data_IF_455175373924
#
_entry.id   IF_455175373924
#
_cell.length_a   1.000
_cell.length_b   1.000
_cell.length_c   1.000
_cell.angle_alpha   90.00
_cell.angle_beta   90.00
_cell.angle_gamma   90.00
#
_symmetry.space_group_name_H-M   'P 1'
#
loop_
_entity.id
_entity.type
_entity.pdbx_description
1 polymer ?
#
# COMPACT_ATOMS: atom_id res chain seq x y z
N UNK A 1 -60.20 -30.47 51.22
CA UNK A 1 -60.44 -29.79 49.88
C UNK A 1 -59.18 -28.40 50.09
N UNK A 2 -58.65 -28.79 49.04
CA UNK A 2 -57.98 -27.32 48.39
C UNK A 2 -56.94 -27.52 47.41
N UNK A 3 -57.25 -27.71 46.11
CA UNK A 3 -56.78 -27.75 45.07
C UNK A 3 -56.13 -26.72 44.75
N UNK A 4 -54.53 -27.58 44.82
CA UNK A 4 -53.10 -26.75 43.70
C UNK A 4 -52.81 -26.55 43.12
N UNK A 5 -53.11 -25.49 42.51
CA UNK A 5 -52.84 -25.54 40.76
C UNK A 5 -51.35 -25.28 40.47
N UNK A 6 -50.63 -26.59 40.27
CA UNK A 6 -48.89 -26.00 39.42
C UNK A 6 -49.13 -25.00 38.06
N UNK A 7 -48.87 -24.03 38.46
CA UNK A 7 -48.63 -23.16 36.78
C UNK A 7 -47.19 -23.08 36.33
N UNK A 8 -47.29 -23.99 35.77
CA UNK A 8 -46.12 -24.37 34.44
C UNK A 8 -45.53 -22.83 34.21
N UNK A 9 -44.76 -22.76 34.43
CA UNK A 9 -43.85 -21.58 33.65
C UNK A 9 -42.93 -22.13 32.83
N UNK A 10 -43.41 -22.03 31.46
CA UNK A 10 -42.29 -21.97 29.98
C UNK A 10 -41.64 -21.10 30.27
N UNK A 11 -40.16 -21.30 30.39
CA UNK A 11 -39.09 -20.61 30.43
C UNK A 11 -38.72 -20.70 28.67
N UNK A 12 -39.04 -19.76 28.07
CA UNK A 12 -38.50 -19.59 26.68
C UNK A 12 -36.76 -19.28 26.76
N UNK A 13 -36.08 -20.28 26.51
CA UNK A 13 -34.78 -19.66 26.35
C UNK A 13 -34.64 -19.12 24.68
N UNK A 14 -34.33 -17.96 24.52
CA UNK A 14 -34.04 -17.04 23.65
C UNK A 14 -32.48 -17.00 23.20
N UNK A 15 -32.35 -18.13 22.75
CA UNK A 15 -30.63 -18.51 21.75
C UNK A 15 -31.00 -16.90 21.18
N UNK A 16 -30.37 -16.33 21.48
CA UNK A 16 -29.65 -15.03 20.62
C UNK A 16 -28.69 -15.62 20.06
N UNK A 17 -28.73 -15.91 18.71
CA UNK A 17 -27.84 -16.12 17.85
C UNK A 17 -26.70 -14.70 17.85
N UNK A 18 -25.60 -15.17 17.87
CA UNK A 18 -24.51 -13.88 17.84
C UNK A 18 -23.90 -14.26 16.92
N UNK A 19 -24.38 -13.83 15.76
CA UNK A 19 -23.82 -13.87 14.51
C UNK A 19 -22.29 -12.75 14.28
N UNK A 20 -21.67 -13.66 14.82
CA UNK A 20 -20.22 -12.54 14.70
C UNK A 20 -19.40 -12.72 13.60
N UNK A 21 -19.97 -11.72 13.09
CA UNK A 21 -19.79 -11.44 11.61
C UNK A 21 -17.81 -11.15 12.21
N UNK A 22 -17.17 -12.15 11.21
CA UNK A 22 -15.44 -12.11 10.71
C UNK A 22 -15.81 -10.84 10.02
N UNK A 23 -14.85 -9.74 10.55
CA UNK A 23 -14.92 -8.75 10.09
C UNK A 23 -13.62 -9.12 8.93
N UNK A 24 -13.37 -9.44 8.07
CA UNK A 24 -11.96 -9.80 7.87
C UNK A 24 -11.21 -8.94 7.85
N UNK A 25 -10.18 -8.93 8.53
CA UNK A 25 -9.47 -7.48 9.47
C UNK A 25 -8.50 -7.14 7.74
N UNK A 26 -8.91 -6.17 7.54
CA UNK A 26 -8.40 -5.08 7.03
C UNK A 26 -6.70 -4.89 6.91
N UNK A 27 -5.84 -5.49 6.40
CA UNK A 27 -4.45 -4.90 7.05
C UNK A 27 -4.31 -3.34 6.76
N UNK A 28 -3.62 -2.86 7.82
CA UNK A 28 -3.64 -1.75 7.98
C UNK A 28 -2.57 -0.83 6.87
N UNK A 29 -3.49 0.08 5.96
CA UNK A 29 -3.46 0.68 4.95
C UNK A 29 -4.00 -0.01 4.01
N UNK A 30 -4.85 -0.97 3.76
CA UNK A 30 -5.76 -1.39 2.32
C UNK A 30 -5.17 -2.09 1.29
N UNK A 31 -6.11 -1.96 0.11
CA UNK A 31 -5.05 -2.24 -1.15
C UNK A 31 -4.52 -0.56 -1.95
N UNK A 32 -3.15 -0.88 -1.76
CA UNK A 32 -2.66 0.18 -2.52
C UNK A 32 -2.06 -0.16 -4.41
N UNK A 33 -1.94 0.57 -5.08
CA UNK A 33 -1.85 0.49 -6.37
C UNK A 33 -0.51 1.08 -6.56
N UNK A 34 0.39 0.41 -6.96
CA UNK A 34 1.67 1.09 -7.79
C UNK A 34 1.35 1.93 -9.22
N UNK A 35 1.32 3.36 -8.86
CA UNK A 35 0.94 4.31 -9.98
C UNK A 35 2.39 4.65 -10.70
N UNK A 36 2.35 4.88 -12.04
CA UNK A 36 3.29 5.25 -13.28
C UNK A 36 2.93 6.54 -13.69
N UNK A 37 3.41 7.52 -14.13
CA UNK A 37 3.35 8.50 -16.04
C UNK A 37 2.43 7.81 -16.59
N UNK A 38 1.51 8.64 -17.07
CA UNK A 38 0.74 7.84 -18.18
C UNK A 38 1.29 7.51 -19.62
N UNK A 39 2.35 8.27 -19.54
CA UNK A 39 3.11 8.38 -20.95
C UNK A 39 4.06 7.11 -20.56
N UNK A 40 3.88 6.64 -19.62
CA UNK A 40 5.01 5.29 -19.52
C UNK A 40 4.63 4.02 -20.06
N UNK A 41 5.79 3.52 -20.86
CA UNK A 41 5.51 2.62 -21.30
C UNK A 41 5.03 0.83 -20.87
N UNK A 42 5.24 1.13 -19.60
CA UNK A 42 4.84 -0.22 -18.55
C UNK A 42 3.22 0.13 -18.47
N UNK A 43 2.55 -1.13 -18.57
CA UNK A 43 1.10 -1.13 -18.36
C UNK A 43 1.22 -2.50 -17.17
N UNK A 44 2.23 -3.11 -16.74
CA UNK A 44 2.28 -4.47 -15.68
C UNK A 44 3.54 -4.04 -15.28
N UNK A 45 3.60 -4.23 -14.06
CA UNK A 45 4.83 -4.04 -13.14
C UNK A 45 4.89 -5.43 -12.61
N UNK A 46 5.73 -6.71 -12.63
CA UNK A 46 5.57 -7.74 -11.63
C UNK A 46 6.07 -7.24 -10.41
N UNK A 47 5.74 -7.88 -9.59
CA UNK A 47 6.41 -7.35 -7.83
C UNK A 47 7.79 -7.64 -7.76
N UNK A 48 8.32 -8.69 -8.58
CA UNK A 48 9.94 -8.64 -8.30
C UNK A 48 10.21 -7.59 -8.82
N UNK A 49 9.99 -7.07 -10.71
CA UNK A 49 10.83 -5.63 -10.92
C UNK A 49 10.35 -4.52 -10.33
N UNK A 50 9.08 -4.50 -9.86
CA UNK A 50 8.38 -3.50 -8.54
C UNK A 50 9.98 -3.35 -7.55
N UNK A 51 10.46 -4.42 -6.99
CA UNK A 51 11.14 -4.54 -6.11
C UNK A 51 12.80 -3.65 -6.42
N UNK A 52 12.97 -3.83 -7.70
CA UNK A 52 14.16 -3.64 -8.27
C UNK A 52 14.42 -2.57 -8.67
N UNK A 53 12.96 -1.44 -8.81
CA UNK A 53 12.86 -0.55 -9.21
C UNK A 53 12.86 0.59 -7.78
N UNK A 54 12.32 0.05 -6.91
CA UNK A 54 11.98 0.70 -5.68
C UNK A 54 13.65 0.66 -4.78
N UNK A 55 14.37 -0.24 -4.96
CA UNK A 55 15.43 -1.02 -4.24
C UNK A 55 16.73 -0.06 -5.16
N UNK A 56 16.61 0.77 -6.18
CA UNK A 56 17.40 1.55 -6.87
C UNK A 56 18.70 0.35 -7.88
N UNK A 57 18.21 -0.77 -7.82
CA UNK A 57 18.66 -1.87 -8.80
C UNK A 57 18.91 -1.46 -10.19
N UNK A 58 17.38 -0.68 -10.60
CA UNK A 58 16.78 -0.31 -11.69
C UNK A 58 16.50 0.78 -11.89
N UNK A 59 17.30 1.59 -12.57
CA UNK A 59 17.32 3.41 -12.38
C UNK A 59 16.52 3.62 -13.95
N UNK A 60 16.63 2.99 -15.11
CA UNK A 60 16.14 3.27 -16.75
C UNK A 60 14.77 2.32 -16.35
N UNK A 61 13.86 3.46 -17.41
CA UNK A 61 13.07 2.38 -18.01
C UNK A 61 13.21 1.70 -19.17
N UNK A 62 12.44 0.93 -19.64
CA UNK A 62 12.82 0.81 -20.83
C UNK A 62 12.51 1.51 -22.41
N UNK A 63 11.69 2.59 -22.00
CA UNK A 63 11.84 4.00 -22.53
C UNK A 63 13.14 4.73 -23.01
N UNK A 64 14.12 4.15 -21.71
CA UNK A 64 15.57 5.16 -21.82
C UNK A 64 14.96 6.07 -20.39
N UNK A 65 14.04 6.72 -20.45
CA UNK A 65 13.53 7.55 -18.97
C UNK A 65 14.70 7.28 -17.58
N UNK A 66 15.02 8.05 -16.87
CA UNK A 66 15.19 7.30 -15.73
C UNK A 66 14.17 7.59 -14.73
N UNK A 67 14.51 6.46 -13.68
CA UNK A 67 13.23 6.18 -12.83
C UNK A 67 13.49 6.92 -11.60
N UNK A 68 12.24 8.29 -11.13
CA UNK A 68 12.33 8.58 -10.09
C UNK A 68 10.84 7.97 -8.98
N UNK A 69 11.71 7.59 -7.94
CA UNK A 69 11.04 6.78 -7.21
C UNK A 69 10.26 8.01 -6.28
N UNK A 70 9.07 7.62 -6.00
CA UNK A 70 8.25 8.81 -4.82
C UNK A 70 7.72 7.97 -3.62
N UNK A 71 8.25 8.39 -2.31
CA UNK A 71 7.43 7.88 -1.04
C UNK A 71 6.49 8.79 -0.36
N UNK A 72 5.28 7.79 0.00
CA UNK A 72 5.10 8.78 0.86
C UNK A 72 5.51 9.56 2.25
N UNK A 73 4.89 10.66 2.99
CA UNK A 73 5.65 10.87 4.13
C UNK A 73 5.83 9.86 5.27
N UNK A 74 6.05 9.39 6.46
CA UNK A 74 6.49 9.00 7.34
C UNK A 74 5.14 9.17 8.11
N UNK A 75 4.61 7.41 8.37
CA UNK A 75 3.06 7.87 9.42
C UNK A 75 2.36 7.61 8.19
N UNK A 76 1.97 7.73 6.90
CA UNK A 76 1.50 6.82 5.76
C UNK A 76 0.87 5.87 6.20
N UNK A 77 -0.37 5.04 6.08
CA UNK A 77 -0.82 3.70 6.16
C UNK A 77 -0.27 2.68 5.00
N UNK A 78 -0.26 3.75 3.86
CA UNK A 78 0.60 3.16 2.34
C UNK A 78 1.91 3.32 2.53
N UNK A 79 2.29 3.53 3.40
CA UNK A 79 3.82 3.69 3.33
C UNK A 79 4.01 2.33 3.77
N UNK A 80 3.54 2.32 4.88
CA UNK A 80 3.50 0.72 5.74
C UNK A 80 3.64 -0.41 4.60
N UNK A 81 2.72 -0.49 3.91
CA UNK A 81 2.22 -1.71 2.94
C UNK A 81 3.10 -1.69 2.16
N UNK A 82 3.69 -0.80 1.15
CA UNK A 82 5.17 -0.65 0.45
C UNK A 82 6.64 -0.56 1.14
N UNK A 83 6.46 -0.55 2.69
CA UNK A 83 7.77 -1.04 3.17
C UNK A 83 7.63 -2.59 3.45
N UNK A 84 6.72 -3.26 4.06
CA UNK A 84 6.20 -4.59 3.91
C UNK A 84 6.10 -5.37 2.55
N UNK A 85 5.51 -5.12 1.67
CA UNK A 85 5.33 -5.69 0.19
C UNK A 85 6.38 -5.59 -0.71
N UNK A 86 6.97 -4.45 -0.63
CA UNK A 86 8.25 -4.37 -1.38
C UNK A 86 9.80 -4.80 -1.12
N UNK A 87 10.08 -3.37 0.05
CA UNK A 87 11.15 -3.41 0.70
C UNK A 87 11.20 -4.80 1.93
N UNK A 88 10.21 -5.31 2.26
CA UNK A 88 10.11 -6.27 3.17
C UNK A 88 11.36 -5.51 4.62
N UNK A 89 11.20 -4.24 4.51
CA UNK A 89 11.67 -3.70 5.78
C UNK A 89 11.03 -3.26 6.73
N UNK A 90 11.23 -3.09 7.97
CA UNK A 90 10.62 -1.67 8.50
C UNK A 90 11.07 0.32 8.58
N UNK A 91 10.80 0.68 9.23
CA UNK A 91 11.08 2.19 8.11
C UNK A 91 12.68 2.64 8.50
N UNK A 92 13.19 1.74 10.14
CA UNK A 92 14.28 2.15 10.59
C UNK A 92 15.33 1.13 9.25
N UNK A 93 15.06 0.23 8.94
CA UNK A 93 15.83 -0.64 8.10
C UNK A 93 15.77 0.27 6.89
N UNK A 94 14.36 0.66 6.17
CA UNK A 94 14.74 1.44 5.13
C UNK A 94 15.37 2.50 4.69
N UNK A 95 15.77 3.63 6.00
CA UNK A 95 16.56 4.68 6.22
C UNK A 95 17.94 3.96 6.31
N UNK A 96 18.15 2.65 7.06
CA UNK A 96 19.81 2.00 6.79
C UNK A 96 19.99 1.15 5.44
N UNK A 97 19.29 1.16 5.00
CA UNK A 97 19.48 0.48 3.46
C UNK A 97 19.54 1.75 2.50
N UNK A 98 19.02 2.83 2.32
CA UNK A 98 19.05 3.67 1.57
C UNK A 98 20.55 4.36 2.00
N UNK A 99 21.22 5.15 3.09
CA UNK A 99 22.24 5.62 3.83
C UNK A 99 23.39 4.67 3.32
N UNK A 100 23.07 3.07 3.02
CA UNK A 100 24.23 2.39 2.65
C UNK A 100 24.60 2.34 1.33
N UNK A 101 23.29 2.39 0.74
CA UNK A 101 23.18 2.22 -0.57
C UNK A 101 23.79 3.79 -1.55
N UNK A 102 23.18 4.88 -0.41
CA UNK A 102 24.02 6.07 -1.27
C UNK A 102 25.89 6.15 -1.05
N UNK A 103 26.14 5.74 -0.22
CA UNK A 103 27.87 5.70 0.83
C UNK A 103 28.04 4.71 -0.83
N UNK A 104 27.72 3.48 -0.70
CA UNK A 104 28.46 2.73 -1.85
C UNK A 104 28.11 3.23 -3.24
N UNK A 105 27.49 3.96 -3.70
CA UNK A 105 27.26 4.75 -4.89
C UNK A 105 25.76 3.84 -5.74
N UNK A 106 25.66 3.08 -4.72
CA UNK A 106 24.39 2.40 -5.64
C UNK A 106 23.37 3.01 -5.98
N UNK A 107 23.20 4.05 -5.31
CA UNK A 107 21.72 5.04 -5.49
C UNK A 107 22.54 6.28 -5.31
N UNK A 108 21.75 7.37 -5.78
CA UNK A 108 22.36 9.21 -6.00
C UNK A 108 21.62 9.51 -4.82
N UNK A 109 20.55 9.27 -4.13
CA UNK A 109 19.53 9.97 -3.31
C UNK A 109 18.61 8.75 -3.14
N UNK A 110 18.33 8.76 -1.69
CA UNK A 110 17.05 7.84 -1.80
C UNK A 110 16.02 8.65 -1.98
N UNK A 111 14.94 7.69 -2.44
CA UNK A 111 13.36 8.18 -2.91
C UNK A 111 12.87 9.70 -2.56
N UNK A 112 12.35 10.19 -2.96
CA UNK A 112 11.80 11.40 -2.49
C UNK A 112 10.74 11.20 -1.92
N UNK A 113 10.10 12.15 -0.47
CA UNK A 113 9.24 12.12 0.57
C UNK A 113 7.91 13.04 -0.33
N UNK A 114 6.85 12.63 -0.19
CA UNK A 114 5.91 13.57 -0.54
C UNK A 114 5.04 13.51 0.21
N UNK A 115 3.85 14.44 0.49
CA UNK A 115 3.09 14.61 1.95
C UNK A 115 1.92 14.13 1.99
N UNK A 116 1.36 13.84 0.71
CA UNK A 116 -0.04 13.38 0.54
C UNK A 116 -0.48 12.56 -1.03
N UNK A 117 -1.32 11.87 -0.99
CA UNK A 117 -2.40 10.91 -2.24
C UNK A 117 -1.93 11.91 -3.15
N UNK A 118 -2.84 13.12 -2.89
CA UNK A 118 -3.46 14.29 -4.18
C UNK A 118 -1.42 14.68 -4.55
N UNK A 119 -0.18 14.96 -3.76
CA UNK A 119 0.58 15.43 -3.97
C UNK A 119 1.43 14.53 -4.99
N UNK A 120 1.58 13.20 -4.67
CA UNK A 120 1.94 11.93 -4.88
C UNK A 120 1.59 11.68 -7.11
N UNK A 121 -0.11 12.37 -6.80
CA UNK A 121 -0.47 11.91 -8.11
C UNK A 121 -0.01 13.06 -8.94
N UNK A 122 0.62 14.27 -8.19
CA UNK A 122 0.44 15.58 -9.04
C UNK A 122 2.11 15.29 -9.56
N UNK A 123 2.59 14.49 -8.72
CA UNK A 123 4.16 14.58 -9.14
C UNK A 123 4.58 12.99 -9.95
N UNK A 124 3.76 12.07 -9.70
CA UNK A 124 3.90 10.95 -10.97
C UNK A 124 3.43 11.62 -12.34
N UNK A 125 2.13 12.26 -12.16
CA UNK A 125 1.58 13.11 -13.60
C UNK A 125 2.47 13.79 -14.17
N UNK A 126 3.45 14.83 -13.70
CA UNK A 126 4.16 15.85 -13.99
C UNK A 126 5.97 15.24 -14.87
N UNK A 127 5.78 14.28 -14.08
CA UNK A 127 7.36 13.69 -14.42
C UNK A 127 7.03 12.17 -14.82
N UNK A 128 7.33 11.78 -16.54
CA UNK A 128 7.26 10.72 -17.09
C UNK A 128 8.14 9.07 -16.19
N UNK A 129 9.03 9.44 -15.86
CA UNK A 129 9.85 8.47 -14.92
C UNK A 129 9.38 8.52 -13.78
N UNK A 130 8.36 9.04 -13.54
CA UNK A 130 8.25 8.67 -11.85
C UNK A 130 7.17 7.72 -11.68
N UNK A 131 7.86 6.59 -10.69
CA UNK A 131 7.04 5.66 -10.01
C UNK A 131 6.72 6.11 -8.70
N UNK A 132 5.46 6.22 -8.02
CA UNK A 132 5.08 6.21 -6.38
C UNK A 132 3.53 5.35 -6.37
N UNK A 133 2.88 5.54 -5.26
CA UNK A 133 1.39 4.77 -4.82
C UNK A 133 0.49 5.45 -4.50
N UNK A 134 -0.50 5.08 -4.41
CA UNK A 134 -1.41 5.42 -3.36
C UNK A 134 -2.87 4.74 -3.29
N UNK A 135 -3.68 4.48 -2.06
CA UNK A 135 -4.51 3.95 -1.76
C UNK A 135 -5.57 3.52 -3.42
N UNK A 136 -5.85 2.51 -3.36
CA UNK A 136 -6.87 2.38 -4.30
C UNK A 136 -8.19 2.80 -4.93
N UNK A 137 -8.35 3.85 -3.58
CA UNK A 137 -9.75 4.57 -3.74
C UNK A 137 -9.61 6.23 -3.90
N UNK A 138 -8.13 6.60 -4.21
CA UNK A 138 -7.73 7.51 -4.61
C UNK A 138 -7.19 7.59 -6.10
N UNK A 139 -7.48 6.47 -6.77
CA UNK A 139 -7.34 6.17 -8.02
C UNK A 139 -7.86 7.06 -8.89
N UNK A 140 -7.50 7.98 -9.71
CA UNK A 140 -8.01 8.64 -10.93
C UNK A 140 -7.58 8.39 -12.06
N UNK A 141 -7.78 8.97 -13.25
CA UNK A 141 -7.10 9.11 -14.75
C UNK A 141 -6.23 10.28 -15.34
N UNK A 142 -5.62 10.95 -13.99
CA UNK A 142 -4.37 11.60 -14.13
C UNK A 142 -2.70 10.95 -14.08
N UNK A 143 -3.11 9.23 -13.49
CA UNK A 143 -1.91 8.57 -13.26
C UNK A 143 -2.76 7.13 -13.81
N UNK A 144 -1.21 5.82 -13.89
CA UNK A 144 -1.71 4.80 -14.45
C UNK A 144 -1.27 3.65 -13.30
N UNK A 145 -2.28 2.69 -13.31
CA UNK A 145 -1.61 1.62 -12.06
C UNK A 145 -1.34 0.58 -12.73
N UNK A 146 -0.24 0.17 -12.41
CA UNK A 146 0.88 -0.91 -13.15
C UNK A 146 1.20 -2.31 -11.95
N UNK A 147 0.68 -2.21 -10.51
CA UNK A 147 1.09 -3.36 -9.60
C UNK A 147 -0.12 -2.90 -8.43
N UNK A 148 -0.67 -3.92 -8.08
CA UNK A 148 -1.95 -4.10 -6.97
C UNK A 148 -1.03 -4.84 -5.41
N UNK A 149 -1.12 -3.99 -4.40
CA UNK A 149 -0.89 -4.65 -3.15
C UNK A 149 -1.18 -4.47 -2.45
N UNK A 150 -1.36 -5.60 -1.35
CA UNK A 150 -2.58 -6.12 -0.55
C UNK A 150 -1.98 -6.22 0.82
#
# INVERSE_FOLDING_TARGET
MKRAQFLLLAAAVIVAGSSILLRKATAAGGEVDLIVNKANTVDDLPLADAKKVFMGDKSTWASGKRVTVLMLAQGQPERAVVLREIYKLPEDGYEQYFTQAAFAGKVSAPPKDVASAAQMKQAVAANPGAIGYVKKEDMDDSVKAVLKLQ
#
